data_IF_003541090576
#
_entry.id   IF_003541090576
#
_cell.length_a   1.000
_cell.length_b   1.000
_cell.length_c   1.000
_cell.angle_alpha   90.00
_cell.angle_beta   90.00
_cell.angle_gamma   90.00
#
_symmetry.space_group_name_H-M   'P 1'
#
loop_
_entity.id
_entity.type
_entity.pdbx_description
1 polymer ?
2 non-polymer ?
3 non-polymer ?
4 non-polymer ?
5 water ?
#
# COMPACT_ATOMS: atom_id res chain seq x y z
N UNK A 107 -1.34 9.18 -34.87
CA UNK A 107 -1.96 8.66 -33.64
C UNK A 107 -2.86 7.48 -33.98
N UNK A 108 -3.04 6.57 -33.01
CA UNK A 108 -4.03 5.51 -33.12
C UNK A 108 -5.42 6.13 -33.02
N UNK A 109 -6.44 5.32 -33.35
CA UNK A 109 -7.82 5.78 -33.30
C UNK A 109 -8.14 6.24 -31.89
N UNK A 110 -8.72 7.45 -31.80
CA UNK A 110 -9.21 7.99 -30.55
C UNK A 110 -10.11 6.98 -29.86
N UNK A 111 -9.98 6.87 -28.53
CA UNK A 111 -10.86 6.04 -27.72
C UNK A 111 -11.68 6.97 -26.83
N UNK A 112 -13.01 6.88 -26.95
CA UNK A 112 -13.92 7.67 -26.14
C UNK A 112 -14.61 6.76 -25.13
N UNK A 113 -14.59 7.16 -23.85
CA UNK A 113 -15.20 6.38 -22.78
C UNK A 113 -15.88 7.33 -21.78
N UNK A 114 -16.74 6.77 -20.93
CA UNK A 114 -17.34 7.54 -19.85
C UNK A 114 -16.28 7.97 -18.85
N UNK A 115 -15.37 7.06 -18.49
CA UNK A 115 -14.34 7.35 -17.51
C UNK A 115 -12.99 6.86 -18.01
N UNK A 116 -11.99 7.75 -17.94
CA UNK A 116 -10.60 7.35 -18.10
C UNK A 116 -10.00 7.17 -16.71
N UNK A 117 -9.40 5.99 -16.48
CA UNK A 117 -8.81 5.66 -15.19
C UNK A 117 -7.29 5.62 -15.36
N UNK A 118 -6.59 6.43 -14.56
CA UNK A 118 -5.13 6.42 -14.58
C UNK A 118 -4.62 5.53 -13.45
N UNK A 119 -3.97 4.44 -13.85
CA UNK A 119 -3.43 3.45 -12.95
C UNK A 119 -4.38 2.26 -12.81
N UNK A 120 -3.90 1.08 -13.24
CA UNK A 120 -4.63 -0.16 -13.10
C UNK A 120 -4.08 -1.01 -11.96
N UNK A 121 -3.95 -0.39 -10.80
CA UNK A 121 -3.60 -1.08 -9.57
C UNK A 121 -4.84 -1.50 -8.80
N UNK A 122 -4.76 -1.51 -7.48
CA UNK A 122 -5.88 -2.00 -6.69
C UNK A 122 -7.12 -1.11 -6.86
N UNK A 123 -6.96 0.20 -6.66
CA UNK A 123 -8.11 1.07 -6.66
C UNK A 123 -8.63 1.29 -8.08
N UNK A 124 -7.73 1.37 -9.05
CA UNK A 124 -8.13 1.61 -10.44
C UNK A 124 -8.87 0.42 -11.03
N UNK A 125 -8.39 -0.79 -10.74
CA UNK A 125 -9.03 -1.99 -11.25
C UNK A 125 -10.43 -2.13 -10.63
N UNK A 126 -10.52 -1.93 -9.32
CA UNK A 126 -11.80 -1.98 -8.64
C UNK A 126 -12.77 -0.99 -9.27
N UNK A 127 -12.32 0.25 -9.48
CA UNK A 127 -13.15 1.27 -10.08
C UNK A 127 -13.63 0.83 -11.47
N UNK A 128 -12.74 0.23 -12.26
CA UNK A 128 -13.09 -0.17 -13.62
C UNK A 128 -14.25 -1.15 -13.60
N UNK A 129 -14.18 -2.16 -12.71
CA UNK A 129 -15.20 -3.19 -12.64
C UNK A 129 -16.51 -2.59 -12.13
N UNK A 130 -16.42 -1.76 -11.08
CA UNK A 130 -17.62 -1.16 -10.51
C UNK A 130 -18.30 -0.25 -11.51
N UNK A 131 -17.52 0.53 -12.26
CA UNK A 131 -18.07 1.47 -13.21
C UNK A 131 -18.79 0.73 -14.34
N UNK A 132 -18.17 -0.33 -14.86
CA UNK A 132 -18.81 -1.11 -15.90
C UNK A 132 -20.15 -1.65 -15.42
N UNK A 133 -20.20 -2.12 -14.18
CA UNK A 133 -21.43 -2.68 -13.64
C UNK A 133 -22.50 -1.60 -13.50
N UNK A 134 -22.08 -0.33 -13.37
CA UNK A 134 -22.99 0.81 -13.32
C UNK A 134 -23.45 1.23 -14.71
N UNK A 135 -22.87 0.64 -15.76
CA UNK A 135 -23.18 1.01 -17.13
C UNK A 135 -22.35 2.18 -17.64
N UNK A 136 -21.20 2.44 -17.00
CA UNK A 136 -20.24 3.42 -17.49
C UNK A 136 -19.09 2.68 -18.17
N UNK A 137 -18.71 3.14 -19.37
CA UNK A 137 -17.59 2.57 -20.11
C UNK A 137 -16.28 3.16 -19.60
N UNK A 138 -15.19 2.40 -19.73
CA UNK A 138 -13.91 2.80 -19.14
C UNK A 138 -12.75 2.49 -20.09
N UNK A 139 -11.66 3.23 -19.89
CA UNK A 139 -10.33 2.82 -20.31
C UNK A 139 -9.38 2.97 -19.12
N UNK A 140 -8.50 1.97 -18.96
CA UNK A 140 -7.54 1.94 -17.87
C UNK A 140 -6.15 2.11 -18.47
N UNK A 141 -5.42 3.12 -17.95
CA UNK A 141 -4.08 3.44 -18.41
C UNK A 141 -3.09 2.96 -17.36
N UNK A 142 -2.24 1.98 -17.69
CA UNK A 142 -1.38 1.35 -16.70
C UNK A 142 0.07 1.35 -17.15
N UNK A 143 0.93 1.88 -16.27
CA UNK A 143 2.37 2.03 -16.47
C UNK A 143 3.07 0.70 -16.67
N UNK A 144 2.71 -0.30 -15.86
CA UNK A 144 3.38 -1.59 -15.81
C UNK A 144 2.86 -2.51 -16.91
N UNK A 145 3.46 -3.70 -17.01
CA UNK A 145 3.04 -4.71 -17.98
C UNK A 145 2.08 -5.72 -17.35
N UNK A 146 1.46 -5.34 -16.22
CA UNK A 146 0.48 -6.18 -15.55
C UNK A 146 -0.47 -5.26 -14.77
N UNK A 147 -1.66 -5.78 -14.44
CA UNK A 147 -2.60 -5.12 -13.55
C UNK A 147 -2.34 -5.56 -12.12
N UNK A 148 -2.52 -4.62 -11.18
CA UNK A 148 -2.56 -4.96 -9.77
C UNK A 148 -1.64 -4.11 -8.90
N UNK A 149 -0.66 -3.42 -9.51
CA UNK A 149 0.22 -2.53 -8.77
C UNK A 149 0.98 -3.27 -7.68
N UNK A 150 0.63 -2.99 -6.42
CA UNK A 150 1.28 -3.61 -5.28
C UNK A 150 0.82 -5.05 -5.04
N UNK A 151 -0.15 -5.51 -5.83
CA UNK A 151 -0.62 -6.88 -5.79
C UNK A 151 0.14 -7.71 -6.81
N UNK A 152 1.12 -8.47 -6.31
CA UNK A 152 2.14 -9.10 -7.14
C UNK A 152 2.30 -10.56 -6.74
N UNK A 153 2.32 -11.45 -7.73
CA UNK A 153 2.53 -12.86 -7.49
C UNK A 153 3.53 -13.40 -8.51
N UNK A 154 4.50 -14.16 -8.00
CA UNK A 154 5.39 -14.96 -8.82
C UNK A 154 4.95 -16.41 -8.71
N UNK A 155 4.84 -17.10 -9.87
CA UNK A 155 4.41 -18.49 -9.89
C UNK A 155 5.61 -19.37 -10.19
N UNK A 156 5.84 -20.36 -9.32
CA UNK A 156 6.89 -21.35 -9.55
C UNK A 156 6.45 -22.30 -10.66
N UNK A 157 7.35 -23.22 -11.02
CA UNK A 157 7.10 -24.17 -12.09
C UNK A 157 5.82 -24.98 -11.83
N UNK A 158 5.56 -25.33 -10.56
CA UNK A 158 4.40 -26.12 -10.21
C UNK A 158 3.22 -25.24 -9.84
N UNK A 159 3.31 -23.94 -10.17
CA UNK A 159 2.22 -22.98 -10.02
C UNK A 159 1.90 -22.69 -8.55
N UNK A 160 2.88 -22.83 -7.67
CA UNK A 160 2.74 -22.31 -6.31
C UNK A 160 2.73 -20.79 -6.40
N UNK A 161 1.69 -20.10 -5.87
CA UNK A 161 1.66 -18.64 -5.90
C UNK A 161 2.52 -18.05 -4.78
N UNK A 162 3.56 -17.30 -5.16
CA UNK A 162 4.38 -16.59 -4.19
C UNK A 162 4.02 -15.10 -4.24
N UNK A 163 3.12 -14.70 -3.33
CA UNK A 163 2.79 -13.29 -3.19
C UNK A 163 3.98 -12.57 -2.57
N UNK A 164 4.38 -11.44 -3.15
CA UNK A 164 5.52 -10.70 -2.59
C UNK A 164 5.19 -9.23 -2.34
N UNK A 165 3.96 -8.81 -2.64
CA UNK A 165 3.46 -7.51 -2.22
C UNK A 165 2.33 -7.68 -1.22
N UNK A 166 1.12 -7.29 -1.62
CA UNK A 166 -0.10 -7.57 -0.88
C UNK A 166 -0.13 -9.04 -0.45
N UNK A 167 -0.48 -9.26 0.83
CA UNK A 167 -0.61 -10.60 1.38
C UNK A 167 -2.07 -11.05 1.44
N UNK A 168 -3.00 -10.11 1.65
CA UNK A 168 -4.40 -10.47 1.74
C UNK A 168 -5.30 -9.28 2.03
N UNK A 169 -6.59 -9.57 2.16
CA UNK A 169 -7.64 -8.57 2.28
C UNK A 169 -8.43 -8.80 3.55
N UNK A 170 -9.16 -7.77 3.98
CA UNK A 170 -10.01 -7.89 5.15
C UNK A 170 -11.25 -8.69 4.77
N UNK A 171 -11.68 -9.59 5.65
CA UNK A 171 -12.84 -10.42 5.36
C UNK A 171 -14.12 -9.66 5.70
N UNK A 172 -14.50 -8.75 4.79
CA UNK A 172 -15.69 -7.92 4.95
C UNK A 172 -16.57 -8.06 3.72
N UNK A 173 -17.78 -7.52 3.81
CA UNK A 173 -18.74 -7.57 2.71
C UNK A 173 -18.14 -6.99 1.43
N UNK A 174 -17.46 -5.84 1.55
CA UNK A 174 -16.87 -5.19 0.38
C UNK A 174 -15.89 -6.13 -0.31
N UNK A 175 -15.03 -6.78 0.48
CA UNK A 175 -14.05 -7.70 -0.07
C UNK A 175 -14.74 -8.91 -0.72
N UNK A 176 -15.62 -9.56 0.03
CA UNK A 176 -16.25 -10.78 -0.43
C UNK A 176 -17.04 -10.51 -1.70
N UNK A 177 -17.77 -9.40 -1.74
CA UNK A 177 -18.57 -9.03 -2.91
C UNK A 177 -17.66 -8.92 -4.14
N UNK A 178 -16.47 -8.33 -3.97
CA UNK A 178 -15.57 -8.08 -5.09
C UNK A 178 -14.94 -9.37 -5.59
N UNK A 179 -14.42 -10.18 -4.67
CA UNK A 179 -13.79 -11.44 -5.07
C UNK A 179 -14.83 -12.34 -5.73
N UNK A 180 -16.06 -12.35 -5.20
CA UNK A 180 -17.14 -13.14 -5.77
C UNK A 180 -17.54 -12.58 -7.13
N UNK A 181 -17.63 -11.26 -7.24
CA UNK A 181 -17.93 -10.60 -8.50
C UNK A 181 -16.98 -11.10 -9.59
N UNK A 182 -15.68 -11.17 -9.27
CA UNK A 182 -14.68 -11.53 -10.25
C UNK A 182 -14.49 -13.05 -10.35
N UNK A 183 -15.30 -13.83 -9.62
CA UNK A 183 -15.33 -15.28 -9.75
C UNK A 183 -14.00 -15.89 -9.29
N UNK A 184 -13.40 -15.28 -8.27
CA UNK A 184 -12.06 -15.67 -7.82
C UNK A 184 -12.21 -16.51 -6.56
N UNK A 185 -11.89 -17.83 -6.58
CA UNK A 185 -11.91 -18.64 -5.36
C UNK A 185 -10.94 -18.06 -4.32
N UNK A 186 -11.40 -18.01 -3.07
CA UNK A 186 -10.62 -17.40 -2.01
C UNK A 186 -10.87 -18.12 -0.70
N UNK A 187 -10.00 -17.84 0.28
CA UNK A 187 -10.12 -18.41 1.61
C UNK A 187 -9.17 -17.70 2.56
N UNK A 188 -9.13 -18.19 3.81
CA UNK A 188 -8.30 -17.58 4.83
C UNK A 188 -6.83 -17.77 4.46
N UNK A 189 -6.03 -16.73 4.70
CA UNK A 189 -4.59 -16.82 4.51
C UNK A 189 -4.05 -17.88 5.46
N UNK A 190 -3.32 -18.86 4.91
CA UNK A 190 -2.70 -19.91 5.70
C UNK A 190 -1.24 -20.01 5.29
N UNK A 191 -0.33 -19.22 5.91
CA UNK A 191 1.08 -19.20 5.50
C UNK A 191 1.78 -20.53 5.82
N UNK A 192 2.91 -20.74 5.14
CA UNK A 192 3.73 -21.92 5.37
C UNK A 192 4.11 -22.00 6.84
N UNK A 193 4.25 -23.21 7.42
CA UNK A 193 4.74 -23.37 8.79
C UNK A 193 6.08 -22.68 8.96
N UNK A 194 6.26 -22.08 10.14
CA UNK A 194 7.52 -21.44 10.47
C UNK A 194 7.59 -21.26 11.98
N UNK A 195 8.82 -21.36 12.51
CA UNK A 195 9.11 -20.84 13.83
C UNK A 195 9.62 -19.41 13.64
N UNK A 196 9.34 -18.57 14.64
CA UNK A 196 9.85 -17.20 14.64
C UNK A 196 11.20 -17.17 15.34
N UNK A 197 12.21 -16.66 14.65
CA UNK A 197 13.48 -16.29 15.24
C UNK A 197 13.53 -14.77 15.37
N UNK A 198 13.75 -14.28 16.60
CA UNK A 198 13.92 -12.86 16.84
C UNK A 198 15.39 -12.52 16.67
N UNK A 199 15.67 -11.59 15.76
CA UNK A 199 17.02 -11.25 15.39
C UNK A 199 17.11 -9.74 15.28
N UNK A 200 18.16 -9.17 15.84
CA UNK A 200 18.45 -7.77 15.63
C UNK A 200 19.16 -7.64 14.28
N UNK A 201 18.42 -7.27 13.23
CA UNK A 201 19.03 -7.25 11.90
C UNK A 201 19.99 -6.08 11.77
N UNK A 202 19.92 -5.11 12.69
CA UNK A 202 20.87 -4.00 12.70
C UNK A 202 22.25 -4.47 13.14
N UNK A 203 22.31 -5.53 13.97
CA UNK A 203 23.59 -6.03 14.46
C UNK A 203 23.89 -7.45 13.95
N UNK A 204 22.87 -8.12 13.38
CA UNK A 204 23.01 -9.48 12.89
C UNK A 204 22.95 -10.54 13.99
N UNK A 205 22.55 -10.13 15.20
CA UNK A 205 22.66 -10.99 16.37
C UNK A 205 21.28 -11.45 16.84
N UNK A 206 21.18 -12.74 17.21
CA UNK A 206 19.94 -13.31 17.69
C UNK A 206 19.54 -12.68 19.02
N UNK A 207 18.24 -12.61 19.26
CA UNK A 207 17.71 -12.07 20.50
C UNK A 207 16.39 -12.79 20.83
N UNK A 208 15.57 -12.13 21.64
CA UNK A 208 14.24 -12.61 21.98
C UNK A 208 13.25 -11.46 21.77
N UNK A 209 11.96 -11.78 21.83
CA UNK A 209 10.93 -10.76 21.79
C UNK A 209 11.20 -9.77 22.91
N UNK A 210 11.03 -8.47 22.63
CA UNK A 210 11.39 -7.43 23.59
C UNK A 210 10.65 -7.67 24.91
N UNK A 211 11.38 -7.74 26.05
CA UNK A 211 10.72 -7.89 27.36
C UNK A 211 9.62 -6.86 27.57
N UNK A 212 8.47 -7.35 28.04
CA UNK A 212 7.34 -6.49 28.38
C UNK A 212 6.38 -6.30 27.21
N UNK A 213 6.82 -6.55 25.98
CA UNK A 213 5.95 -6.31 24.82
C UNK A 213 4.90 -7.42 24.74
N UNK A 214 3.66 -7.01 24.48
CA UNK A 214 2.54 -7.91 24.32
C UNK A 214 2.53 -8.52 22.91
N UNK A 215 1.84 -9.65 22.79
CA UNK A 215 1.48 -10.23 21.51
C UNK A 215 0.34 -9.42 20.89
N UNK A 216 0.08 -9.67 19.60
CA UNK A 216 -0.83 -8.85 18.81
C UNK A 216 -2.19 -8.68 19.48
N UNK A 217 -2.86 -9.76 19.84
CA UNK A 217 -4.25 -9.67 20.26
C UNK A 217 -4.37 -8.76 21.48
N UNK A 218 -3.49 -8.95 22.46
CA UNK A 218 -3.52 -8.17 23.69
C UNK A 218 -3.13 -6.72 23.42
N UNK A 219 -2.13 -6.52 22.55
CA UNK A 219 -1.70 -5.17 22.19
C UNK A 219 -2.84 -4.42 21.50
N UNK A 220 -3.51 -5.09 20.55
CA UNK A 220 -4.59 -4.47 19.80
C UNK A 220 -5.72 -4.04 20.74
N UNK A 221 -6.04 -4.86 21.75
CA UNK A 221 -7.15 -4.53 22.64
C UNK A 221 -6.89 -3.20 23.34
N UNK A 222 -5.67 -2.99 23.83
CA UNK A 222 -5.33 -1.75 24.52
C UNK A 222 -5.33 -0.58 23.54
N UNK A 223 -4.76 -0.80 22.35
CA UNK A 223 -4.66 0.23 21.32
C UNK A 223 -6.04 0.69 20.86
N UNK A 224 -6.91 -0.27 20.52
CA UNK A 224 -8.24 0.04 20.01
C UNK A 224 -9.03 0.85 21.05
N UNK A 225 -8.85 0.52 22.34
CA UNK A 225 -9.51 1.26 23.40
C UNK A 225 -9.05 2.72 23.40
N UNK A 226 -7.75 2.95 23.15
CA UNK A 226 -7.18 4.29 23.19
C UNK A 226 -7.62 5.12 21.99
N UNK A 227 -7.82 4.49 20.82
CA UNK A 227 -8.07 5.25 19.61
C UNK A 227 -9.57 5.27 19.25
N UNK A 228 -10.40 4.61 20.05
CA UNK A 228 -11.83 4.54 19.82
C UNK A 228 -12.45 5.93 19.66
N UNK A 229 -11.88 6.90 20.38
CA UNK A 229 -12.30 8.29 20.36
C UNK A 229 -12.20 8.93 18.97
N UNK A 230 -11.41 8.34 18.08
CA UNK A 230 -11.26 8.85 16.72
C UNK A 230 -12.10 8.01 15.77
N UNK A 231 -13.41 7.92 16.05
CA UNK A 231 -14.32 7.07 15.30
C UNK A 231 -14.45 7.47 13.83
N UNK A 232 -14.16 8.74 13.54
CA UNK A 232 -14.22 9.26 12.18
C UNK A 232 -13.16 8.61 11.27
N UNK A 233 -12.19 7.88 11.84
CA UNK A 233 -11.21 7.16 11.05
C UNK A 233 -11.58 5.68 10.89
N UNK A 234 -12.80 5.28 11.31
CA UNK A 234 -13.18 3.88 11.35
C UNK A 234 -13.12 3.21 9.98
N UNK A 235 -13.29 3.97 8.89
CA UNK A 235 -13.25 3.39 7.55
C UNK A 235 -11.98 3.81 6.81
N UNK A 236 -11.03 4.39 7.54
CA UNK A 236 -9.73 4.72 6.99
C UNK A 236 -9.71 6.00 6.14
N UNK A 237 -10.76 6.82 6.24
CA UNK A 237 -10.81 8.04 5.47
C UNK A 237 -10.42 9.22 6.37
N UNK A 238 -9.64 10.16 5.83
CA UNK A 238 -9.06 11.25 6.61
C UNK A 238 -10.08 12.38 6.81
N UNK A 239 -11.27 12.04 7.32
CA UNK A 239 -12.32 13.01 7.60
C UNK A 239 -12.18 13.44 9.06
N UNK A 240 -11.39 14.49 9.27
CA UNK A 240 -10.97 14.88 10.60
C UNK A 240 -11.68 16.19 10.95
N UNK A 241 -12.37 16.27 12.10
CA UNK A 241 -12.99 17.52 12.53
C UNK A 241 -11.93 18.58 12.83
N UNK A 242 -12.31 19.84 12.64
CA UNK A 242 -11.46 20.97 12.97
C UNK A 242 -12.18 21.84 13.98
N UNK A 243 -11.52 22.31 15.06
CA UNK A 243 -10.09 22.07 15.32
C UNK A 243 -9.71 20.60 15.54
N UNK A 244 -8.53 20.23 15.04
CA UNK A 244 -8.07 18.85 15.07
C UNK A 244 -7.77 18.47 16.51
N UNK A 245 -8.24 17.30 17.01
CA UNK A 245 -7.84 16.83 18.33
C UNK A 245 -6.32 16.67 18.40
N UNK A 246 -5.67 17.34 19.36
CA UNK A 246 -4.22 17.42 19.38
C UNK A 246 -3.59 16.04 19.58
N UNK A 247 -4.25 15.15 20.32
CA UNK A 247 -3.70 13.82 20.54
C UNK A 247 -3.54 13.08 19.21
N UNK A 248 -4.43 13.32 18.25
CA UNK A 248 -4.39 12.62 16.97
C UNK A 248 -3.14 12.98 16.17
N UNK A 249 -2.64 14.22 16.33
CA UNK A 249 -1.49 14.67 15.55
C UNK A 249 -0.26 14.81 16.43
N UNK A 250 -0.33 14.30 17.67
CA UNK A 250 0.84 14.20 18.54
C UNK A 250 1.75 13.10 18.02
N UNK A 251 3.07 13.15 18.29
CA UNK A 251 3.96 12.03 17.98
C UNK A 251 3.41 10.76 18.61
N UNK A 252 3.43 9.67 17.83
CA UNK A 252 3.02 8.37 18.35
C UNK A 252 3.77 8.05 19.64
N UNK A 253 5.07 8.38 19.68
CA UNK A 253 5.88 8.12 20.87
C UNK A 253 5.30 8.80 22.10
N UNK A 254 4.74 10.00 21.92
CA UNK A 254 4.11 10.73 23.02
C UNK A 254 2.77 10.10 23.38
N UNK A 255 1.99 9.75 22.35
CA UNK A 255 0.67 9.18 22.53
C UNK A 255 0.74 7.89 23.35
N UNK A 256 1.73 7.03 23.11
CA UNK A 256 1.75 5.75 23.80
C UNK A 256 2.08 5.94 25.28
N UNK A 257 2.82 7.00 25.63
CA UNK A 257 3.05 7.32 27.04
C UNK A 257 1.77 7.81 27.67
N UNK A 258 1.10 8.77 27.01
CA UNK A 258 -0.09 9.39 27.53
C UNK A 258 -1.22 8.37 27.71
N UNK A 259 -1.34 7.42 26.76
CA UNK A 259 -2.42 6.46 26.77
C UNK A 259 -1.98 5.12 27.36
N UNK A 260 -0.74 5.07 27.89
CA UNK A 260 -0.27 3.92 28.65
C UNK A 260 -0.30 2.68 27.76
N UNK A 261 0.36 2.78 26.60
CA UNK A 261 0.36 1.74 25.58
C UNK A 261 1.77 1.23 25.30
N UNK A 262 2.70 1.43 26.23
CA UNK A 262 4.10 1.18 25.96
C UNK A 262 4.33 -0.31 25.67
N UNK A 263 3.54 -1.18 26.30
CA UNK A 263 3.65 -2.62 26.12
C UNK A 263 3.00 -3.12 24.83
N UNK A 264 2.37 -2.21 24.04
CA UNK A 264 1.70 -2.60 22.81
C UNK A 264 2.46 -2.15 21.57
N UNK A 265 3.58 -1.45 21.72
CA UNK A 265 4.18 -0.73 20.61
C UNK A 265 4.76 -1.68 19.56
N UNK A 266 5.48 -2.72 19.99
CA UNK A 266 6.14 -3.57 19.02
C UNK A 266 5.11 -4.23 18.10
N UNK A 267 4.01 -4.71 18.67
CA UNK A 267 2.95 -5.34 17.87
C UNK A 267 2.42 -4.37 16.81
N UNK A 268 2.25 -3.10 17.19
CA UNK A 268 1.74 -2.10 16.26
C UNK A 268 2.78 -1.84 15.16
N UNK A 269 4.05 -1.72 15.54
CA UNK A 269 5.13 -1.59 14.57
C UNK A 269 5.13 -2.76 13.59
N UNK A 270 4.90 -3.98 14.10
CA UNK A 270 5.01 -5.17 13.27
C UNK A 270 3.99 -5.14 12.13
N UNK A 271 2.93 -4.32 12.26
CA UNK A 271 1.90 -4.20 11.24
C UNK A 271 1.89 -2.82 10.58
N UNK A 272 2.95 -2.03 10.81
CA UNK A 272 3.10 -0.71 10.19
C UNK A 272 4.39 -0.70 9.38
N UNK A 273 4.28 -0.44 8.07
CA UNK A 273 5.46 -0.44 7.22
C UNK A 273 6.22 0.88 7.35
N UNK A 274 6.84 1.09 8.53
CA UNK A 274 7.52 2.34 8.82
C UNK A 274 7.92 2.42 10.29
N UNK A 275 8.88 3.30 10.58
CA UNK A 275 9.31 3.53 11.96
C UNK A 275 8.23 4.33 12.69
N UNK A 276 7.43 3.63 13.48
CA UNK A 276 6.31 4.26 14.19
C UNK A 276 6.80 5.34 15.16
N UNK A 277 8.03 5.22 15.68
CA UNK A 277 8.52 6.17 16.66
C UNK A 277 8.89 7.51 16.03
N UNK A 278 8.86 7.60 14.69
CA UNK A 278 9.06 8.87 14.00
C UNK A 278 7.80 9.32 13.25
N UNK A 279 6.65 8.73 13.60
CA UNK A 279 5.38 9.07 12.97
C UNK A 279 4.46 9.73 13.98
N UNK A 280 3.55 10.59 13.50
CA UNK A 280 2.47 11.06 14.34
C UNK A 280 1.40 9.98 14.43
N UNK A 281 0.56 10.09 15.46
CA UNK A 281 -0.40 9.07 15.82
C UNK A 281 -1.33 8.75 14.65
N UNK A 282 -1.79 9.79 13.95
CA UNK A 282 -2.71 9.62 12.84
C UNK A 282 -2.23 8.52 11.88
N UNK A 283 -0.95 8.57 11.49
CA UNK A 283 -0.50 7.67 10.43
C UNK A 283 -0.33 6.25 10.96
N UNK A 284 -0.07 6.08 12.26
CA UNK A 284 -0.05 4.74 12.82
C UNK A 284 -1.48 4.18 12.82
N UNK A 285 -2.47 5.00 13.18
CA UNK A 285 -3.86 4.56 13.14
C UNK A 285 -4.22 4.12 11.72
N UNK A 286 -3.69 4.83 10.71
CA UNK A 286 -4.02 4.54 9.33
C UNK A 286 -3.25 3.31 8.82
N UNK A 287 -2.37 2.72 9.64
CA UNK A 287 -1.75 1.44 9.32
C UNK A 287 -2.31 0.29 10.16
N UNK A 288 -2.71 0.55 11.41
CA UNK A 288 -3.13 -0.54 12.28
C UNK A 288 -4.25 -0.08 13.21
N UNK A 289 -5.31 0.48 12.62
CA UNK A 289 -6.45 0.99 13.35
C UNK A 289 -7.55 -0.06 13.57
N UNK A 290 -8.79 0.41 13.68
CA UNK A 290 -9.90 -0.39 14.16
C UNK A 290 -10.20 -1.54 13.19
N UNK A 291 -10.51 -1.29 11.89
CA UNK A 291 -10.79 -2.39 10.98
C UNK A 291 -9.58 -3.29 10.73
N UNK A 292 -8.39 -2.69 10.83
CA UNK A 292 -7.13 -3.38 10.58
C UNK A 292 -6.91 -4.45 11.64
N UNK A 293 -7.09 -4.06 12.91
CA UNK A 293 -6.90 -4.96 14.03
C UNK A 293 -7.92 -6.10 13.99
N UNK A 294 -9.17 -5.76 13.65
CA UNK A 294 -10.22 -6.76 13.56
C UNK A 294 -9.87 -7.79 12.48
N UNK A 295 -9.37 -7.31 11.35
CA UNK A 295 -9.04 -8.17 10.22
C UNK A 295 -7.89 -9.12 10.59
N UNK A 296 -6.86 -8.61 11.28
CA UNK A 296 -5.73 -9.44 11.66
C UNK A 296 -6.14 -10.48 12.70
N UNK A 297 -7.00 -10.08 13.65
CA UNK A 297 -7.47 -11.00 14.68
C UNK A 297 -8.21 -12.18 14.03
N UNK A 298 -9.04 -11.89 13.02
CA UNK A 298 -9.82 -12.93 12.36
C UNK A 298 -8.93 -13.71 11.37
N UNK A 299 -8.06 -12.97 10.67
CA UNK A 299 -7.28 -13.53 9.58
C UNK A 299 -7.73 -12.94 8.24
N UNK A 300 -6.75 -12.54 7.42
CA UNK A 300 -7.04 -12.05 6.09
C UNK A 300 -7.59 -13.18 5.22
N UNK A 301 -8.29 -12.78 4.15
CA UNK A 301 -8.66 -13.71 3.09
C UNK A 301 -7.90 -13.30 1.82
N UNK A 302 -7.67 -14.27 0.94
CA UNK A 302 -6.99 -13.97 -0.30
C UNK A 302 -7.33 -15.05 -1.32
N UNK A 303 -7.14 -14.75 -2.62
CA UNK A 303 -7.39 -15.75 -3.66
C UNK A 303 -6.48 -16.97 -3.49
N UNK A 304 -7.05 -18.16 -3.71
CA UNK A 304 -6.29 -19.40 -3.59
C UNK A 304 -5.10 -19.37 -4.53
N UNK A 305 -5.27 -18.85 -5.75
CA UNK A 305 -4.23 -18.93 -6.77
C UNK A 305 -3.43 -17.64 -6.84
N UNK A 306 -3.29 -16.94 -5.70
CA UNK A 306 -2.43 -15.77 -5.61
C UNK A 306 -3.20 -14.46 -5.80
N UNK A 307 -2.65 -13.38 -5.26
CA UNK A 307 -3.26 -12.06 -5.43
C UNK A 307 -3.42 -11.76 -6.91
N UNK A 308 -2.43 -12.13 -7.72
CA UNK A 308 -2.47 -11.84 -9.16
C UNK A 308 -3.69 -12.47 -9.83
N UNK A 309 -4.25 -13.55 -9.27
CA UNK A 309 -5.41 -14.19 -9.87
C UNK A 309 -6.60 -13.24 -9.94
N UNK A 310 -6.74 -12.35 -8.96
CA UNK A 310 -7.77 -11.32 -8.99
C UNK A 310 -7.60 -10.47 -10.24
N UNK A 311 -6.36 -10.02 -10.48
CA UNK A 311 -6.04 -9.09 -11.55
C UNK A 311 -6.08 -9.78 -12.91
N UNK A 312 -5.73 -11.07 -12.96
CA UNK A 312 -5.87 -11.84 -14.19
C UNK A 312 -7.34 -11.90 -14.58
N UNK A 313 -8.22 -12.16 -13.61
CA UNK A 313 -9.63 -12.24 -13.87
C UNK A 313 -10.18 -10.89 -14.35
N UNK A 314 -9.83 -9.81 -13.65
CA UNK A 314 -10.26 -8.48 -14.05
C UNK A 314 -9.77 -8.16 -15.46
N UNK A 315 -8.51 -8.49 -15.74
CA UNK A 315 -7.91 -8.23 -17.05
C UNK A 315 -8.65 -8.95 -18.17
N UNK A 316 -9.10 -10.19 -17.91
CA UNK A 316 -9.86 -10.95 -18.89
C UNK A 316 -11.17 -10.25 -19.21
N UNK A 317 -11.81 -9.67 -18.19
CA UNK A 317 -13.08 -8.98 -18.40
C UNK A 317 -12.85 -7.68 -19.17
N UNK A 318 -11.79 -6.95 -18.83
CA UNK A 318 -11.58 -5.60 -19.35
C UNK A 318 -11.02 -5.62 -20.76
N UNK A 319 -10.26 -6.68 -21.11
CA UNK A 319 -9.74 -6.85 -22.45
C UNK A 319 -8.99 -5.61 -22.94
N UNK A 320 -9.37 -5.11 -24.12
CA UNK A 320 -8.63 -4.05 -24.79
C UNK A 320 -8.90 -2.69 -24.15
N UNK A 321 -9.76 -2.62 -23.13
CA UNK A 321 -9.97 -1.37 -22.40
C UNK A 321 -8.82 -1.13 -21.41
N UNK A 322 -7.91 -2.10 -21.27
CA UNK A 322 -6.68 -1.87 -20.52
C UNK A 322 -5.54 -1.59 -21.50
N UNK A 323 -4.86 -0.46 -21.31
CA UNK A 323 -3.65 -0.13 -22.03
C UNK A 323 -2.46 -0.31 -21.10
N UNK A 324 -1.74 -1.43 -21.25
CA UNK A 324 -0.56 -1.72 -20.46
C UNK A 324 0.64 -0.97 -21.05
N UNK A 325 1.67 -0.80 -20.22
CA UNK A 325 2.88 -0.06 -20.56
C UNK A 325 2.51 1.26 -21.23
N UNK A 326 1.50 1.93 -20.67
CA UNK A 326 0.96 3.17 -21.21
C UNK A 326 0.85 4.17 -20.07
N UNK A 327 1.18 5.44 -20.35
CA UNK A 327 1.17 6.49 -19.36
C UNK A 327 0.57 7.75 -19.96
N UNK A 328 -0.08 8.62 -19.15
CA UNK A 328 -0.54 9.92 -19.65
C UNK A 328 0.65 10.80 -19.99
N UNK A 329 0.55 11.48 -21.13
CA UNK A 329 1.59 12.36 -21.61
C UNK A 329 1.13 13.82 -21.50
N UNK A 330 -0.12 14.09 -21.85
CA UNK A 330 -0.68 15.43 -21.78
C UNK A 330 -2.18 15.32 -21.48
N UNK A 331 -2.63 16.09 -20.48
CA UNK A 331 -4.01 16.05 -20.03
C UNK A 331 -4.63 17.43 -20.22
N UNK A 332 -5.88 17.45 -20.70
CA UNK A 332 -6.72 18.64 -20.63
C UNK A 332 -7.95 18.31 -19.78
N UNK A 333 -8.27 19.21 -18.85
CA UNK A 333 -9.38 19.01 -17.93
C UNK A 333 -10.41 20.11 -18.17
N UNK A 334 -11.61 19.70 -18.62
CA UNK A 334 -12.69 20.63 -18.91
C UNK A 334 -13.78 20.52 -17.85
N UNK A 335 -14.70 21.49 -17.84
CA UNK A 335 -15.82 21.46 -16.92
C UNK A 335 -16.73 20.27 -17.25
N UNK A 336 -16.79 19.91 -18.54
CA UNK A 336 -17.59 18.78 -18.99
C UNK A 336 -16.74 17.89 -19.90
N UNK A 337 -15.79 17.18 -19.29
CA UNK A 337 -15.01 16.17 -19.98
C UNK A 337 -13.51 16.37 -19.79
N UNK A 338 -12.74 15.39 -20.27
CA UNK A 338 -11.29 15.44 -20.25
C UNK A 338 -10.77 14.88 -21.56
N UNK A 339 -9.52 15.24 -21.88
CA UNK A 339 -8.75 14.60 -22.93
C UNK A 339 -7.41 14.17 -22.35
N UNK A 340 -7.01 12.92 -22.59
CA UNK A 340 -5.73 12.41 -22.14
C UNK A 340 -5.00 11.82 -23.34
N UNK A 341 -3.91 12.46 -23.74
CA UNK A 341 -3.01 11.88 -24.70
C UNK A 341 -2.10 10.92 -23.93
N UNK A 342 -2.12 9.65 -24.34
CA UNK A 342 -1.30 8.63 -23.70
C UNK A 342 -0.24 8.15 -24.68
N UNK A 343 0.84 7.61 -24.11
CA UNK A 343 1.97 7.08 -24.86
C UNK A 343 2.17 5.63 -24.43
N UNK A 344 2.39 4.74 -25.40
CA UNK A 344 2.66 3.34 -25.09
C UNK A 344 4.13 3.01 -25.40
N UNK A 345 4.58 1.87 -24.88
CA UNK A 345 5.97 1.48 -24.99
C UNK A 345 6.40 1.31 -26.44
N UNK A 346 5.45 0.98 -27.34
CA UNK A 346 5.76 0.81 -28.76
C UNK A 346 5.88 2.17 -29.46
N UNK A 347 5.69 3.27 -28.73
CA UNK A 347 5.89 4.60 -29.26
C UNK A 347 4.60 5.24 -29.80
N UNK A 348 3.51 4.47 -29.80
CA UNK A 348 2.25 4.96 -30.33
C UNK A 348 1.61 5.91 -29.32
N UNK A 349 0.93 6.94 -29.83
CA UNK A 349 0.12 7.80 -28.99
C UNK A 349 -1.36 7.58 -29.33
N UNK A 350 -2.20 7.70 -28.29
CA UNK A 350 -3.63 7.59 -28.41
C UNK A 350 -4.27 8.75 -27.67
N UNK A 351 -5.27 9.38 -28.28
CA UNK A 351 -6.11 10.34 -27.58
C UNK A 351 -7.24 9.58 -26.91
N UNK A 352 -7.33 9.74 -25.58
CA UNK A 352 -8.45 9.24 -24.81
C UNK A 352 -9.37 10.41 -24.48
N UNK A 353 -10.64 10.27 -24.83
CA UNK A 353 -11.67 11.22 -24.45
C UNK A 353 -12.51 10.59 -23.35
N UNK A 354 -12.71 11.34 -22.25
CA UNK A 354 -13.55 10.87 -21.16
C UNK A 354 -14.55 11.93 -20.75
N UNK A 355 -15.72 11.49 -20.25
CA UNK A 355 -16.62 12.41 -19.57
C UNK A 355 -16.01 12.76 -18.22
N UNK A 356 -15.29 11.82 -17.61
CA UNK A 356 -14.65 12.03 -16.32
C UNK A 356 -13.30 11.32 -16.31
N UNK A 357 -12.45 11.77 -15.37
CA UNK A 357 -11.11 11.23 -15.17
C UNK A 357 -10.98 10.78 -13.72
N UNK A 358 -10.45 9.58 -13.49
CA UNK A 358 -10.19 9.09 -12.15
C UNK A 358 -8.71 8.76 -12.04
N UNK A 359 -8.03 9.41 -11.09
CA UNK A 359 -6.58 9.34 -11.00
C UNK A 359 -6.19 8.55 -9.76
N UNK A 360 -5.47 7.44 -9.96
CA UNK A 360 -5.00 6.61 -8.86
C UNK A 360 -3.48 6.71 -8.69
N UNK A 361 -2.84 7.51 -9.55
CA UNK A 361 -1.41 7.82 -9.48
C UNK A 361 -1.16 8.57 -8.17
N UNK A 362 -0.10 8.28 -7.38
CA UNK A 362 0.18 9.09 -6.20
C UNK A 362 0.41 10.54 -6.62
N UNK A 363 -0.32 11.53 -6.05
CA UNK A 363 -0.23 12.91 -6.54
C UNK A 363 0.98 13.71 -6.06
N UNK A 364 2.17 13.12 -6.17
CA UNK A 364 3.41 13.90 -6.11
C UNK A 364 3.45 14.79 -7.34
N UNK A 365 3.96 16.03 -7.18
CA UNK A 365 4.05 16.94 -8.31
C UNK A 365 4.87 16.32 -9.45
N UNK A 366 5.95 15.60 -9.11
CA UNK A 366 6.79 14.99 -10.14
C UNK A 366 6.03 13.90 -10.90
N UNK A 367 4.96 13.34 -10.31
CA UNK A 367 4.18 12.31 -10.96
C UNK A 367 3.13 12.89 -11.91
N UNK A 368 2.90 14.21 -11.82
CA UNK A 368 1.78 14.84 -12.52
C UNK A 368 2.29 15.75 -13.64
N UNK A 369 3.44 15.41 -14.22
CA UNK A 369 3.88 16.03 -15.45
C UNK A 369 2.81 15.85 -16.52
N UNK A 370 2.54 16.93 -17.26
CA UNK A 370 1.55 16.93 -18.32
C UNK A 370 0.12 17.13 -17.82
N UNK A 371 -0.05 17.37 -16.51
CA UNK A 371 -1.36 17.37 -15.88
C UNK A 371 -1.62 18.78 -15.34
N UNK A 372 -2.46 19.63 -15.99
CA UNK A 372 -2.73 20.97 -15.48
C UNK A 372 -3.30 20.89 -14.07
N UNK A 373 -2.81 21.77 -13.19
CA UNK A 373 -3.23 21.82 -11.80
C UNK A 373 -3.66 23.24 -11.47
N UNK A 374 -4.71 23.35 -10.64
CA UNK A 374 -5.10 24.64 -10.07
C UNK A 374 -4.04 25.07 -9.08
N UNK A 375 -4.08 26.36 -8.69
CA UNK A 375 -3.14 26.88 -7.71
C UNK A 375 -3.29 26.10 -6.40
N UNK A 376 -4.53 25.76 -6.03
CA UNK A 376 -4.79 25.06 -4.79
C UNK A 376 -4.27 23.63 -4.87
N UNK A 377 -4.48 22.95 -6.01
CA UNK A 377 -3.96 21.61 -6.20
C UNK A 377 -2.44 21.61 -6.07
N UNK A 378 -1.78 22.56 -6.76
CA UNK A 378 -0.33 22.67 -6.73
C UNK A 378 0.16 22.91 -5.30
N UNK A 379 -0.53 23.81 -4.59
CA UNK A 379 -0.15 24.17 -3.23
C UNK A 379 -0.23 22.95 -2.31
N UNK A 380 -1.34 22.21 -2.36
CA UNK A 380 -1.51 21.07 -1.47
C UNK A 380 -0.53 19.96 -1.83
N UNK A 381 -0.41 19.66 -3.12
CA UNK A 381 0.44 18.55 -3.54
C UNK A 381 1.92 18.85 -3.28
N UNK A 382 2.29 20.13 -3.16
CA UNK A 382 3.67 20.49 -2.87
C UNK A 382 4.08 20.06 -1.46
N UNK A 383 3.10 19.70 -0.61
CA UNK A 383 3.37 19.46 0.80
C UNK A 383 3.72 17.99 1.10
N UNK A 384 3.55 17.08 0.13
CA UNK A 384 3.74 15.66 0.41
C UNK A 384 5.15 15.36 0.88
N UNK A 385 5.21 14.48 1.88
CA UNK A 385 6.40 13.76 2.26
C UNK A 385 6.11 12.28 2.07
N UNK A 386 7.15 11.46 1.90
CA UNK A 386 6.91 10.04 1.70
C UNK A 386 8.15 9.23 2.06
N UNK A 387 7.96 7.91 2.04
CA UNK A 387 9.00 6.93 2.27
C UNK A 387 9.15 6.04 1.05
N UNK A 388 10.28 5.32 0.99
CA UNK A 388 10.49 4.31 -0.04
C UNK A 388 10.23 2.93 0.56
N UNK A 389 9.83 2.00 -0.31
CA UNK A 389 9.40 0.68 0.09
C UNK A 389 9.75 -0.29 -1.03
N UNK A 390 10.53 -1.33 -0.70
CA UNK A 390 11.01 -2.30 -1.66
C UNK A 390 10.53 -3.68 -1.26
N UNK A 391 9.91 -4.38 -2.21
CA UNK A 391 9.32 -5.69 -1.97
C UNK A 391 10.10 -6.73 -2.77
N UNK A 392 10.92 -7.50 -2.07
CA UNK A 392 11.81 -8.46 -2.71
C UNK A 392 11.30 -9.88 -2.52
N UNK A 393 11.51 -10.69 -3.55
CA UNK A 393 11.39 -12.13 -3.50
C UNK A 393 12.75 -12.71 -3.85
N UNK A 394 13.33 -13.49 -2.94
CA UNK A 394 14.67 -14.01 -3.11
C UNK A 394 14.67 -15.51 -2.89
N UNK A 395 15.70 -16.18 -3.40
CA UNK A 395 15.95 -17.56 -3.04
C UNK A 395 17.46 -17.80 -3.01
N UNK A 396 17.86 -19.06 -2.82
CA UNK A 396 19.26 -19.41 -2.73
C UNK A 396 19.94 -18.54 -1.67
N UNK A 397 19.35 -18.50 -0.48
CA UNK A 397 19.72 -17.56 0.57
C UNK A 397 20.64 -18.18 1.62
N UNK A 398 20.62 -19.51 1.75
CA UNK A 398 21.30 -20.20 2.83
C UNK A 398 20.51 -20.21 4.14
N UNK A 399 19.35 -19.53 4.17
CA UNK A 399 18.52 -19.47 5.36
C UNK A 399 17.74 -20.78 5.51
N UNK A 400 17.29 -21.12 6.76
CA UNK A 400 16.36 -22.22 6.95
C UNK A 400 15.04 -21.97 6.21
N UNK A 401 14.46 -23.05 5.69
CA UNK A 401 13.19 -23.01 4.99
C UNK A 401 12.05 -22.72 5.95
N UNK A 402 12.23 -23.03 7.25
CA UNK A 402 11.12 -23.06 8.18
C UNK A 402 11.24 -21.95 9.23
N UNK A 403 11.84 -20.81 8.88
CA UNK A 403 11.97 -19.71 9.80
C UNK A 403 11.36 -18.44 9.20
N UNK A 404 10.69 -17.67 10.06
CA UNK A 404 10.39 -16.27 9.82
C UNK A 404 11.27 -15.46 10.77
N UNK A 405 12.04 -14.53 10.22
CA UNK A 405 12.98 -13.75 11.01
C UNK A 405 12.31 -12.43 11.35
N UNK A 406 12.14 -12.19 12.66
CA UNK A 406 11.44 -11.03 13.18
C UNK A 406 12.48 -10.03 13.70
N UNK A 407 12.46 -8.83 13.13
CA UNK A 407 13.49 -7.83 13.36
C UNK A 407 13.19 -7.08 14.65
N UNK A 408 14.06 -7.27 15.66
CA UNK A 408 13.95 -6.61 16.95
C UNK A 408 15.21 -5.79 17.19
N UNK A 409 15.04 -4.47 17.36
CA UNK A 409 16.17 -3.60 17.66
C UNK A 409 16.35 -3.53 19.18
N UNK A 410 17.30 -4.33 19.67
CA UNK A 410 17.54 -4.48 21.10
C UNK A 410 18.05 -3.20 21.73
N UNK A 411 18.52 -2.25 20.91
CA UNK A 411 19.11 -1.02 21.41
C UNK A 411 18.14 0.15 21.31
N UNK A 412 16.87 -0.12 20.96
CA UNK A 412 15.91 0.95 20.79
C UNK A 412 14.66 0.68 21.61
N UNK A 413 14.02 1.78 22.02
CA UNK A 413 12.75 1.79 22.73
C UNK A 413 11.77 0.81 22.09
N UNK A 414 11.24 -0.13 22.90
CA UNK A 414 10.19 -1.06 22.51
C UNK A 414 10.63 -2.06 21.45
N UNK A 415 11.92 -2.08 21.11
CA UNK A 415 12.44 -3.00 20.09
C UNK A 415 12.21 -2.53 18.66
N UNK A 416 11.78 -1.27 18.45
CA UNK A 416 11.43 -0.80 17.12
C UNK A 416 12.69 -0.29 16.41
N UNK A 417 13.03 -0.82 15.22
CA UNK A 417 14.19 -0.34 14.48
C UNK A 417 13.97 1.02 13.82
N UNK A 418 15.09 1.72 13.57
CA UNK A 418 15.11 2.96 12.82
C UNK A 418 15.25 2.66 11.33
N UNK A 419 14.67 3.53 10.50
CA UNK A 419 14.82 3.38 9.06
C UNK A 419 16.24 3.76 8.62
N UNK A 420 16.78 3.17 7.54
CA UNK A 420 16.12 2.10 6.79
C UNK A 420 16.21 0.75 7.51
N UNK A 421 15.24 -0.13 7.27
CA UNK A 421 15.26 -1.44 7.89
C UNK A 421 14.60 -2.50 7.01
N UNK A 422 14.93 -3.75 7.30
CA UNK A 422 14.13 -4.88 6.87
C UNK A 422 12.94 -5.00 7.82
N UNK A 423 11.74 -4.90 7.23
CA UNK A 423 10.50 -4.93 7.98
C UNK A 423 9.99 -6.35 8.15
N UNK A 424 10.14 -7.15 7.09
CA UNK A 424 9.68 -8.54 7.06
C UNK A 424 10.73 -9.39 6.36
N UNK A 425 10.91 -10.62 6.85
CA UNK A 425 11.82 -11.57 6.25
C UNK A 425 11.24 -12.96 6.48
N UNK A 426 10.29 -13.36 5.63
CA UNK A 426 9.49 -14.55 5.91
C UNK A 426 9.59 -15.53 4.75
N UNK A 427 9.15 -16.77 5.04
CA UNK A 427 9.34 -17.91 4.17
C UNK A 427 8.10 -18.09 3.29
N UNK A 428 8.10 -19.19 2.53
CA UNK A 428 7.05 -19.48 1.57
C UNK A 428 6.78 -20.98 1.55
N UNK A 429 5.65 -21.35 0.93
CA UNK A 429 5.31 -22.76 0.74
C UNK A 429 6.28 -23.45 -0.20
N UNK A 430 6.86 -22.70 -1.15
CA UNK A 430 7.88 -23.23 -2.04
C UNK A 430 9.23 -23.14 -1.33
N UNK A 431 9.92 -24.29 -1.08
CA UNK A 431 11.20 -24.26 -0.40
C UNK A 431 12.22 -23.32 -1.03
N UNK A 432 12.94 -22.59 -0.17
CA UNK A 432 14.06 -21.77 -0.60
C UNK A 432 13.68 -20.31 -0.84
N UNK A 433 12.40 -20.02 -1.08
CA UNK A 433 11.99 -18.66 -1.39
C UNK A 433 11.63 -17.90 -0.11
N UNK A 434 12.04 -16.64 -0.05
CA UNK A 434 11.74 -15.76 1.06
C UNK A 434 11.32 -14.39 0.53
N UNK A 435 10.40 -13.75 1.24
CA UNK A 435 10.10 -12.34 1.01
C UNK A 435 10.97 -11.49 1.93
N UNK A 436 11.51 -10.41 1.38
CA UNK A 436 12.21 -9.41 2.18
C UNK A 436 11.63 -8.05 1.81
N UNK A 437 11.06 -7.37 2.80
CA UNK A 437 10.45 -6.06 2.61
C UNK A 437 11.31 -5.04 3.35
N UNK A 438 11.68 -3.96 2.65
CA UNK A 438 12.57 -2.95 3.19
C UNK A 438 11.92 -1.58 3.09
N UNK A 439 12.05 -0.80 4.16
CA UNK A 439 11.45 0.52 4.23
C UNK A 439 12.54 1.54 4.57
N UNK A 440 12.50 2.70 3.91
CA UNK A 440 13.41 3.78 4.25
C UNK A 440 12.82 5.14 3.91
N UNK A 441 13.65 6.16 4.05
CA UNK A 441 13.26 7.53 3.71
C UNK A 441 13.13 7.70 2.19
N UNK A 442 12.82 8.93 1.78
CA UNK A 442 12.52 9.23 0.39
C UNK A 442 13.71 9.00 -0.54
N UNK A 443 14.93 8.96 0.02
CA UNK A 443 16.12 8.80 -0.79
C UNK A 443 16.64 7.35 -0.75
N UNK A 444 15.90 6.45 -0.11
CA UNK A 444 16.28 5.04 -0.03
C UNK A 444 15.84 4.34 -1.30
N UNK A 445 16.63 4.53 -2.37
CA UNK A 445 16.28 4.04 -3.70
C UNK A 445 16.74 2.61 -3.94
N UNK A 446 16.63 2.18 -5.18
CA UNK A 446 16.75 0.77 -5.52
C UNK A 446 18.14 0.24 -5.18
N UNK A 447 19.18 0.97 -5.60
CA UNK A 447 20.55 0.51 -5.37
C UNK A 447 20.86 0.51 -3.88
N UNK A 448 20.43 1.56 -3.16
CA UNK A 448 20.66 1.62 -1.73
C UNK A 448 19.99 0.44 -1.04
N UNK A 449 18.75 0.12 -1.46
CA UNK A 449 17.97 -0.90 -0.79
C UNK A 449 18.55 -2.28 -1.06
N UNK A 450 18.98 -2.53 -2.30
CA UNK A 450 19.57 -3.82 -2.63
C UNK A 450 20.85 -4.02 -1.84
N UNK A 451 21.70 -2.99 -1.80
CA UNK A 451 22.94 -3.06 -1.06
C UNK A 451 22.66 -3.29 0.42
N UNK A 452 21.68 -2.57 0.96
CA UNK A 452 21.32 -2.72 2.36
C UNK A 452 20.88 -4.15 2.64
N UNK A 453 20.04 -4.70 1.76
CA UNK A 453 19.57 -6.07 1.91
C UNK A 453 20.75 -7.03 1.95
N UNK A 454 21.65 -6.93 0.97
CA UNK A 454 22.80 -7.82 0.89
C UNK A 454 23.66 -7.70 2.15
N UNK A 455 23.85 -6.47 2.64
CA UNK A 455 24.70 -6.23 3.79
C UNK A 455 24.08 -6.85 5.05
N UNK A 456 22.76 -6.74 5.20
CA UNK A 456 22.10 -7.33 6.36
C UNK A 456 22.25 -8.85 6.34
N UNK A 457 22.08 -9.46 5.16
CA UNK A 457 22.18 -10.91 5.05
C UNK A 457 23.62 -11.36 5.31
N UNK A 458 24.59 -10.61 4.82
CA UNK A 458 26.00 -10.92 5.04
C UNK A 458 26.34 -10.85 6.52
N UNK A 459 25.76 -9.89 7.24
CA UNK A 459 26.07 -9.70 8.65
C UNK A 459 25.58 -10.90 9.46
N UNK A 460 24.47 -11.54 9.04
CA UNK A 460 23.98 -12.72 9.72
C UNK A 460 25.02 -13.85 9.65
N UNK A 461 25.74 -13.94 8.54
CA UNK A 461 26.79 -14.93 8.37
C UNK A 461 28.00 -14.56 9.23
N UNK A 462 28.40 -13.28 9.17
CA UNK A 462 29.56 -12.79 9.88
C UNK A 462 29.42 -13.02 11.38
N UNK A 463 28.19 -12.91 11.91
CA UNK A 463 27.94 -13.04 13.33
C UNK A 463 27.65 -14.50 13.71
N UNK A 464 27.61 -15.40 12.73
CA UNK A 464 27.41 -16.82 12.96
C UNK A 464 25.95 -17.18 13.23
N UNK A 465 25.03 -16.28 12.88
CA UNK A 465 23.62 -16.45 13.19
C UNK A 465 22.95 -17.40 12.21
N UNK A 466 23.21 -17.21 10.90
CA UNK A 466 22.77 -18.14 9.87
C UNK A 466 23.87 -18.29 8.83
N UNK A 467 23.86 -19.43 8.13
CA UNK A 467 24.82 -19.72 7.09
C UNK A 467 24.37 -19.11 5.77
N UNK A 468 24.17 -17.79 5.75
CA UNK A 468 23.70 -17.12 4.55
C UNK A 468 24.83 -17.04 3.52
N UNK A 469 24.42 -16.88 2.26
CA UNK A 469 25.30 -16.46 1.20
C UNK A 469 24.50 -15.51 0.32
N UNK A 470 25.19 -14.78 -0.56
CA UNK A 470 24.51 -13.77 -1.36
C UNK A 470 23.37 -14.46 -2.12
N UNK A 471 22.12 -13.97 -1.96
CA UNK A 471 20.97 -14.65 -2.54
C UNK A 471 20.78 -14.32 -4.02
N UNK A 472 19.89 -15.09 -4.66
CA UNK A 472 19.38 -14.77 -5.98
C UNK A 472 18.13 -13.91 -5.83
N UNK A 473 18.08 -12.80 -6.56
CA UNK A 473 16.89 -11.96 -6.58
C UNK A 473 15.96 -12.48 -7.66
N UNK A 474 14.75 -12.88 -7.26
CA UNK A 474 13.73 -13.29 -8.21
C UNK A 474 12.95 -12.04 -8.64
N UNK A 475 12.53 -11.23 -7.66
CA UNK A 475 11.88 -9.95 -7.91
C UNK A 475 12.40 -8.92 -6.91
N UNK A 476 12.49 -7.66 -7.34
CA UNK A 476 12.84 -6.56 -6.45
C UNK A 476 11.98 -5.36 -6.84
N UNK A 477 10.75 -5.30 -6.31
CA UNK A 477 9.72 -4.42 -6.81
C UNK A 477 9.69 -3.11 -6.02
N UNK A 478 9.60 -2.00 -6.75
CA UNK A 478 9.35 -0.71 -6.13
C UNK A 478 7.90 -0.62 -5.66
N UNK A 479 7.73 -0.28 -4.38
CA UNK A 479 6.46 0.14 -3.82
C UNK A 479 6.52 1.61 -3.39
N UNK A 480 7.47 2.36 -3.96
CA UNK A 480 7.60 3.77 -3.66
C UNK A 480 6.61 4.57 -4.50
N UNK A 481 5.92 5.59 -3.96
CA UNK A 481 5.98 6.02 -2.56
C UNK A 481 5.05 5.24 -1.63
N UNK A 482 5.53 5.01 -0.40
CA UNK A 482 4.69 4.54 0.69
C UNK A 482 4.56 5.68 1.69
N UNK A 483 3.45 5.69 2.44
CA UNK A 483 3.23 6.66 3.51
C UNK A 483 3.34 8.08 2.96
N UNK A 484 2.47 8.39 2.00
CA UNK A 484 2.27 9.77 1.59
C UNK A 484 1.65 10.52 2.77
N UNK A 485 2.37 11.52 3.29
CA UNK A 485 1.97 12.17 4.53
C UNK A 485 2.33 13.65 4.50
N UNK A 486 1.75 14.39 5.44
CA UNK A 486 2.08 15.80 5.64
C UNK A 486 2.34 16.03 7.12
N UNK A 487 2.88 17.21 7.44
CA UNK A 487 3.24 17.55 8.80
C UNK A 487 1.98 17.72 9.66
N UNK A 488 2.17 17.59 10.98
CA UNK A 488 1.13 17.87 11.95
C UNK A 488 0.55 19.28 11.73
N UNK A 489 1.43 20.26 11.44
CA UNK A 489 1.00 21.63 11.26
C UNK A 489 0.06 21.73 10.06
N UNK A 490 0.37 21.03 8.96
CA UNK A 490 -0.49 21.07 7.78
C UNK A 490 -1.86 20.48 8.13
N UNK A 491 -1.87 19.37 8.88
CA UNK A 491 -3.11 18.72 9.26
C UNK A 491 -3.94 19.66 10.15
N UNK A 492 -3.28 20.31 11.11
CA UNK A 492 -3.92 21.25 12.00
C UNK A 492 -4.62 22.36 11.21
N UNK A 493 -4.02 22.75 10.08
CA UNK A 493 -4.57 23.78 9.21
C UNK A 493 -5.62 23.27 8.22
N UNK A 494 -6.03 22.00 8.37
CA UNK A 494 -7.13 21.45 7.58
C UNK A 494 -6.68 20.87 6.23
N UNK A 495 -5.44 20.38 6.15
CA UNK A 495 -4.92 19.82 4.92
C UNK A 495 -5.89 18.82 4.29
N UNK A 496 -6.37 17.85 5.08
CA UNK A 496 -7.17 16.77 4.52
C UNK A 496 -8.55 17.24 4.08
N UNK A 497 -9.14 18.21 4.80
CA UNK A 497 -10.38 18.80 4.35
C UNK A 497 -10.17 19.46 2.98
N UNK A 498 -9.07 20.20 2.85
CA UNK A 498 -8.76 20.90 1.62
C UNK A 498 -8.47 19.91 0.50
N UNK A 499 -7.80 18.80 0.84
CA UNK A 499 -7.50 17.75 -0.12
C UNK A 499 -8.79 17.18 -0.70
N UNK A 500 -9.74 16.83 0.16
CA UNK A 500 -10.98 16.22 -0.31
C UNK A 500 -11.82 17.23 -1.08
N UNK A 501 -11.68 18.52 -0.77
CA UNK A 501 -12.43 19.55 -1.49
C UNK A 501 -11.99 19.61 -2.96
N UNK A 502 -10.79 19.09 -3.29
CA UNK A 502 -10.32 19.06 -4.67
C UNK A 502 -11.18 18.16 -5.56
N UNK A 503 -11.84 17.16 -4.98
CA UNK A 503 -12.53 16.15 -5.75
C UNK A 503 -13.57 16.79 -6.68
N UNK A 504 -13.48 16.47 -7.98
CA UNK A 504 -14.50 16.85 -8.94
C UNK A 504 -14.13 18.06 -9.81
N UNK A 505 -13.05 18.78 -9.50
CA UNK A 505 -12.70 19.95 -10.29
C UNK A 505 -12.43 19.52 -11.73
N UNK A 506 -13.09 20.19 -12.68
CA UNK A 506 -12.91 19.95 -14.10
C UNK A 506 -12.91 18.44 -14.38
N UNK A 507 -14.00 17.80 -13.96
CA UNK A 507 -14.32 16.43 -14.35
C UNK A 507 -13.30 15.42 -13.81
N UNK A 508 -12.52 15.80 -12.80
CA UNK A 508 -11.38 15.01 -12.33
C UNK A 508 -11.61 14.58 -10.89
N UNK A 509 -11.35 13.29 -10.64
CA UNK A 509 -11.53 12.66 -9.35
C UNK A 509 -10.30 11.82 -9.03
N UNK A 510 -10.13 11.50 -7.75
CA UNK A 510 -8.91 10.87 -7.27
C UNK A 510 -9.25 9.74 -6.31
N UNK A 511 -8.42 8.69 -6.32
CA UNK A 511 -8.50 7.68 -5.27
C UNK A 511 -7.13 7.04 -5.12
N UNK A 512 -7.03 6.15 -4.13
CA UNK A 512 -5.80 5.39 -3.89
C UNK A 512 -5.19 5.70 -2.53
N UNK A 513 -4.01 5.13 -2.31
CA UNK A 513 -3.33 5.07 -1.01
C UNK A 513 -2.98 6.44 -0.43
N UNK A 514 -3.00 7.51 -1.23
CA UNK A 514 -2.76 8.84 -0.70
C UNK A 514 -4.02 9.39 -0.02
N UNK A 515 -5.18 8.91 -0.47
CA UNK A 515 -6.47 9.52 -0.14
C UNK A 515 -7.17 8.80 1.02
N UNK A 516 -6.71 7.60 1.37
CA UNK A 516 -7.32 6.82 2.43
C UNK A 516 -6.29 5.78 2.89
N UNK A 517 -6.59 5.13 4.01
CA UNK A 517 -5.72 4.11 4.59
C UNK A 517 -5.31 3.09 3.52
N UNK A 518 -4.01 2.77 3.48
CA UNK A 518 -3.41 2.04 2.38
C UNK A 518 -3.60 0.53 2.58
N UNK A 519 -4.87 0.12 2.50
CA UNK A 519 -5.29 -1.29 2.51
C UNK A 519 -6.35 -1.43 1.44
N UNK A 520 -6.21 -2.47 0.61
CA UNK A 520 -7.11 -2.66 -0.53
C UNK A 520 -8.57 -2.57 -0.10
N UNK A 521 -8.96 -3.26 0.98
CA UNK A 521 -10.36 -3.28 1.35
C UNK A 521 -10.87 -1.86 1.63
N UNK A 522 -10.08 -1.07 2.36
CA UNK A 522 -10.49 0.27 2.72
C UNK A 522 -10.45 1.19 1.49
N UNK A 523 -9.49 0.98 0.61
CA UNK A 523 -9.43 1.76 -0.62
C UNK A 523 -10.61 1.45 -1.54
N UNK A 524 -11.06 0.20 -1.55
CA UNK A 524 -12.25 -0.15 -2.33
C UNK A 524 -13.46 0.62 -1.79
N UNK A 525 -13.61 0.67 -0.46
CA UNK A 525 -14.70 1.42 0.14
C UNK A 525 -14.64 2.90 -0.21
N UNK A 526 -13.46 3.51 -0.11
CA UNK A 526 -13.33 4.92 -0.42
C UNK A 526 -13.60 5.16 -1.90
N UNK A 527 -13.09 4.27 -2.76
CA UNK A 527 -13.31 4.37 -4.19
C UNK A 527 -14.81 4.39 -4.49
N UNK A 528 -15.58 3.54 -3.80
CA UNK A 528 -17.02 3.54 -3.99
C UNK A 528 -17.63 4.90 -3.64
N UNK A 529 -17.11 5.57 -2.61
CA UNK A 529 -17.59 6.90 -2.28
C UNK A 529 -17.29 7.89 -3.41
N UNK A 530 -16.09 7.79 -3.99
CA UNK A 530 -15.71 8.68 -5.08
C UNK A 530 -16.60 8.39 -6.30
N UNK A 531 -16.86 7.11 -6.59
CA UNK A 531 -17.71 6.75 -7.70
C UNK A 531 -19.12 7.29 -7.50
N UNK A 532 -19.57 7.34 -6.24
CA UNK A 532 -20.89 7.89 -5.93
C UNK A 532 -20.92 9.37 -6.28
N UNK A 533 -19.85 10.11 -5.94
CA UNK A 533 -19.73 11.51 -6.28
C UNK A 533 -19.73 11.68 -7.80
N UNK A 534 -19.03 10.79 -8.51
CA UNK A 534 -18.96 10.84 -9.96
C UNK A 534 -20.33 10.60 -10.59
N UNK A 535 -21.22 9.89 -9.88
CA UNK A 535 -22.55 9.56 -10.39
C UNK A 535 -23.62 10.55 -9.92
N UNK A 536 -23.23 11.72 -9.40
CA UNK A 536 -24.20 12.69 -8.93
C UNK A 536 -25.04 13.22 -10.10
N UNK A 537 -26.31 13.54 -9.80
CA UNK A 537 -27.25 14.00 -10.81
C UNK A 537 -27.79 15.38 -10.44
#
# INVERSE_FOLDING_TARGET
MRFPSIFTAVLFAASSALAAPVNTTTEDETAQIPAEAVIGYSDLEGDFDVAVLPFSNSTNNGLLFINTTIASIAAKEEGVSLEKREAEAYVEFPRHHHHHHDDDDKARDTISRDVIILGGGSSGTYAAIRLRDQGKTVAVVERNNYLGGHGETYYTEDNTPLNFGVEGFFNTTVTRNYLERLQVPYGRRDPAPAHEDYVNLNTGQRTEYTPGQLQDREAFAKWVDAISQFGFLDDGVYRIPEPVPEDLISPFADFVKKYHLEDAVYALFSHTSGDVLEMITLYVIQYIGVPHAAALNEGYVRPIEGIAALYKSAGKELGSDVLLETTPEAVQRFEDGVEVIVRSADGTKTLLKGKQLLVTIPPLLENLHGFPLSDQESRLFSKWQYHQYWAALVNDTGLPDDVNIVNVDTERLYGVPEEPFIWRLDNHWAPGYHNIKLVGGSEFGEDEAKAYMYERLDLLHAEGTYATHKPEIVKFASHTPVTMFVSAEEIRGGFYRQLYELQGLNSTFWTGATWASDYSTLLWGYTDEVLDQMASS
#
